data_IF_392302369006
#
_entry.id   IF_392302369006
#
_cell.length_a   1.000
_cell.length_b   1.000
_cell.length_c   1.000
_cell.angle_alpha   90.00
_cell.angle_beta   90.00
_cell.angle_gamma   90.00
#
_symmetry.space_group_name_H-M   'P 1'
#
loop_
_entity.id
_entity.type
_entity.pdbx_description
1 polymer ?
#
# COMPACT_ATOMS: atom_id res chain seq x y z
N UNK A 1 -42.99 15.25 4.37
CA UNK A 1 -41.73 14.32 4.14
C UNK A 1 -40.58 15.37 4.79
N UNK A 2 -39.62 15.07 5.53
CA UNK A 2 -38.59 15.76 6.00
C UNK A 2 -37.57 15.99 5.02
N UNK A 3 -36.65 16.60 4.86
CA UNK A 3 -35.51 16.45 3.82
C UNK A 3 -34.34 15.31 4.22
N UNK A 4 -34.04 14.45 3.49
CA UNK A 4 -33.26 13.57 3.89
C UNK A 4 -31.88 14.23 3.38
N UNK A 5 -31.46 14.58 4.25
CA UNK A 5 -29.92 15.51 4.32
C UNK A 5 -29.30 14.83 3.79
N UNK A 6 -28.51 14.40 2.73
CA UNK A 6 -27.22 13.32 2.14
C UNK A 6 -26.30 14.37 2.65
N UNK A 7 -25.27 13.04 3.75
CA UNK A 7 -24.18 13.42 4.60
C UNK A 7 -23.04 13.26 3.30
N UNK A 8 -22.83 14.55 2.63
CA UNK A 8 -21.68 15.02 1.32
C UNK A 8 -20.27 14.28 2.23
N UNK A 9 -19.96 13.25 2.16
CA UNK A 9 -18.34 12.56 2.65
C UNK A 9 -17.61 13.54 2.31
N UNK A 10 -17.36 15.30 2.99
CA UNK A 10 -16.50 15.89 3.02
C UNK A 10 -15.07 15.28 3.75
N UNK A 11 -14.72 14.51 4.05
CA UNK A 11 -13.31 14.23 4.35
C UNK A 11 -12.30 14.23 2.89
N UNK A 12 -11.38 15.06 3.21
CA UNK A 12 -10.39 14.92 2.00
C UNK A 12 -9.82 13.60 1.97
N UNK A 13 -9.36 13.33 0.80
CA UNK A 13 -8.22 12.15 0.22
C UNK A 13 -7.22 11.97 1.42
N UNK A 14 -6.68 10.71 2.43
CA UNK A 14 -5.72 10.83 3.10
C UNK A 14 -4.78 11.67 2.54
N UNK A 15 -3.92 12.39 2.93
CA UNK A 15 -2.76 13.05 2.54
C UNK A 15 -1.66 11.84 2.39
N UNK A 16 -0.91 11.50 0.93
CA UNK A 16 -0.12 10.69 0.69
C UNK A 16 1.50 11.38 1.11
N UNK A 17 2.43 12.11 1.71
CA UNK A 17 2.79 13.19 1.70
C UNK A 17 3.80 12.43 2.75
N UNK A 18 5.02 12.23 2.68
CA UNK A 18 6.55 11.88 2.99
C UNK A 18 6.34 11.42 4.92
N UNK A 19 5.26 13.03 5.29
CA UNK A 19 5.57 12.76 6.85
C UNK A 19 4.41 12.19 7.26
N UNK A 20 3.20 12.04 6.59
CA UNK A 20 2.00 11.40 6.78
C UNK A 20 2.01 9.59 6.81
N UNK A 21 3.63 9.31 5.92
CA UNK A 21 3.99 7.51 6.27
C UNK A 21 4.44 7.35 7.50
N UNK A 22 3.73 6.17 8.03
CA UNK A 22 4.10 5.52 9.71
C UNK A 22 5.37 4.82 9.48
N UNK A 23 6.52 5.62 9.51
CA UNK A 23 7.34 4.35 9.42
C UNK A 23 7.79 3.59 11.13
N UNK A 24 8.13 2.55 10.71
CA UNK A 24 8.59 1.28 11.35
C UNK A 24 9.48 0.15 10.87
N UNK A 25 9.82 -0.97 12.04
CA UNK A 25 10.64 -1.83 11.42
C UNK A 25 10.30 -2.85 10.12
N UNK A 26 8.99 -2.98 9.95
CA UNK A 26 8.05 -3.83 9.07
C UNK A 26 8.23 -2.92 7.51
N UNK A 27 8.79 -1.59 7.88
CA UNK A 27 8.77 -1.08 6.38
C UNK A 27 9.89 0.06 6.23
N UNK A 28 10.62 0.05 6.83
CA UNK A 28 11.76 0.96 6.90
C UNK A 28 12.83 0.92 5.77
N UNK A 29 12.90 -0.61 5.48
CA UNK A 29 14.20 -0.45 3.86
C UNK A 29 13.62 -0.31 2.61
N UNK A 30 11.97 -0.51 2.92
CA UNK A 30 10.91 -0.12 1.89
C UNK A 30 11.23 1.78 1.06
N UNK A 31 10.86 2.23 2.85
CA UNK A 31 11.01 3.62 2.86
C UNK A 31 12.49 3.96 2.11
N UNK A 32 13.28 3.11 2.96
CA UNK A 32 15.10 3.45 2.59
C UNK A 32 15.17 3.99 0.84
N UNK A 33 14.17 2.69 0.59
CA UNK A 33 14.88 2.66 -0.72
C UNK A 33 14.25 3.68 -1.93
N UNK A 34 13.07 4.34 -0.95
CA UNK A 34 12.21 5.62 -1.87
C UNK A 34 12.89 6.65 -1.90
N UNK A 35 13.85 6.81 -0.31
CA UNK A 35 14.49 7.98 -0.31
C UNK A 35 15.61 8.17 -1.25
N UNK A 36 16.68 6.75 -1.28
CA UNK A 36 17.60 6.97 -2.16
C UNK A 36 17.63 7.41 -3.74
N UNK A 37 16.26 6.96 -3.91
CA UNK A 37 16.41 7.61 -5.42
C UNK A 37 17.10 8.80 -5.75
N UNK A 38 17.26 9.16 -6.79
CA UNK A 38 17.58 8.30 -8.19
C UNK A 38 18.51 7.29 -8.03
N UNK A 39 19.53 7.05 -7.00
CA UNK A 39 20.43 6.35 -6.97
C UNK A 39 20.16 4.84 -6.64
N UNK A 40 19.55 4.75 -7.39
CA UNK A 40 19.00 3.04 -7.56
C UNK A 40 20.26 2.35 -8.23
N UNK A 41 20.84 1.52 -7.70
CA UNK A 41 21.71 0.61 -8.09
C UNK A 41 20.99 -0.44 -9.46
N UNK A 42 21.91 -1.05 -10.44
CA UNK A 42 21.38 -1.69 -11.73
C UNK A 42 21.59 -0.93 -12.89
N UNK A 43 21.46 -1.94 -14.21
CA UNK A 43 21.26 -1.86 -15.57
C UNK A 43 19.90 -1.11 -15.40
N UNK A 44 18.85 -1.54 -15.16
CA UNK A 44 17.51 -1.16 -14.84
C UNK A 44 17.57 -0.34 -13.26
N UNK A 45 17.33 0.97 -13.24
CA UNK A 45 17.52 1.85 -11.73
C UNK A 45 16.05 1.47 -11.25
N UNK A 46 15.71 -0.18 -10.84
CA UNK A 46 14.70 -0.61 -10.29
C UNK A 46 14.61 -1.33 -9.21
N UNK A 47 13.53 -0.77 -8.50
CA UNK A 47 13.33 -1.19 -6.96
C UNK A 47 12.14 -2.08 -6.97
N UNK A 48 11.32 -3.38 -6.44
CA UNK A 48 10.42 -3.62 -6.03
C UNK A 48 9.87 -3.59 -4.30
N UNK A 49 9.06 -3.11 -4.51
CA UNK A 49 8.80 -3.54 -2.78
C UNK A 49 7.01 -4.23 -3.04
N UNK A 50 7.37 -5.15 -2.11
CA UNK A 50 6.59 -6.61 -1.94
C UNK A 50 5.72 -6.55 -0.75
N UNK A 51 5.02 -7.05 -0.41
CA UNK A 51 4.13 -7.26 0.81
C UNK A 51 2.50 -7.36 0.97
N UNK A 52 2.32 -7.74 2.26
CA UNK A 52 0.53 -7.67 2.12
C UNK A 52 -0.33 -6.64 1.51
N UNK A 53 -1.60 -6.91 1.01
CA UNK A 53 -2.71 -5.89 1.05
C UNK A 53 -2.15 -4.91 1.87
N UNK A 54 -2.98 -3.49 1.52
CA UNK A 54 -2.82 -2.29 2.66
C UNK A 54 -1.71 -1.85 3.30
N UNK A 55 -0.58 -2.51 3.18
CA UNK A 55 0.79 -2.64 3.98
C UNK A 55 1.72 -1.09 3.51
N UNK A 56 0.61 -0.05 2.50
CA UNK A 56 1.73 1.16 2.71
C UNK A 56 2.42 1.15 1.77
N UNK A 57 2.55 0.08 0.19
CA UNK A 57 2.90 0.52 -0.66
C UNK A 57 2.46 1.28 -1.80
N UNK A 58 1.27 1.59 -1.69
CA UNK A 58 0.53 2.50 -2.41
C UNK A 58 1.00 3.81 -2.13
N UNK A 59 1.23 4.12 -0.71
CA UNK A 59 1.52 5.61 -0.16
C UNK A 59 3.45 5.61 -0.62
N UNK A 60 4.12 4.75 -0.39
CA UNK A 60 5.05 5.01 -0.83
C UNK A 60 5.26 5.48 -2.81
N UNK A 61 4.91 4.98 -3.50
CA UNK A 61 4.83 4.60 -4.33
C UNK A 61 4.28 6.52 -5.00
N UNK A 62 3.47 7.03 -4.21
CA UNK A 62 2.96 8.04 -4.40
C UNK A 62 3.74 9.37 -3.75
N UNK A 63 4.65 8.92 -2.74
CA UNK A 63 5.80 9.99 -2.35
C UNK A 63 6.80 10.05 -3.48
N UNK A 64 6.88 8.65 -3.84
CA UNK A 64 8.18 8.39 -5.03
C UNK A 64 7.56 9.24 -6.14
N UNK A 65 6.43 9.03 -6.51
CA UNK A 65 5.53 9.61 -7.87
C UNK A 65 5.89 11.27 -7.77
N UNK A 66 5.30 12.20 -6.40
CA UNK A 66 5.44 13.41 -6.35
C UNK A 66 7.07 13.80 -6.56
N UNK A 67 8.22 13.66 -6.40
CA UNK A 67 9.72 13.49 -6.14
C UNK A 67 9.77 13.32 -8.06
N UNK A 68 9.63 12.12 -8.54
CA UNK A 68 10.08 11.84 -9.65
C UNK A 68 9.63 11.58 -10.91
N UNK A 69 7.95 12.56 -10.78
CA UNK A 69 7.04 12.61 -11.57
C UNK A 69 6.20 11.28 -12.40
N UNK A 70 6.66 10.07 -11.42
CA UNK A 70 6.72 9.08 -12.26
C UNK A 70 5.21 8.63 -12.88
N UNK A 71 5.03 8.45 -14.27
CA UNK A 71 3.60 7.94 -14.90
C UNK A 71 3.62 6.53 -14.17
N UNK A 72 2.36 6.13 -14.29
CA UNK A 72 1.87 4.88 -13.61
C UNK A 72 1.08 3.99 -15.07
N UNK A 73 1.98 2.77 -15.29
CA UNK A 73 1.43 2.19 -16.30
C UNK A 73 0.42 0.66 -15.77
N UNK A 74 -0.64 0.92 -16.34
CA UNK A 74 -1.47 0.02 -16.01
C UNK A 74 -1.54 -1.08 -17.33
N UNK A 75 -1.25 -0.95 -18.48
CA UNK A 75 -1.37 -1.88 -19.57
C UNK A 75 0.12 -1.45 -20.01
N UNK A 76 0.80 -2.79 -21.23
CA UNK A 76 1.57 -2.89 -22.25
C UNK A 76 1.36 -2.90 -23.67
N UNK A 77 1.58 -2.16 -24.64
CA UNK A 77 1.37 -2.15 -25.98
C UNK A 77 2.92 -1.00 -26.77
N UNK A 78 3.16 -1.79 -27.49
CA UNK A 78 4.05 -0.92 -28.86
C UNK A 78 4.10 0.31 -28.57
N UNK A 79 2.76 0.89 -28.71
CA UNK A 79 2.46 2.74 -28.50
C UNK A 79 3.32 3.07 -26.64
N UNK A 80 2.72 2.39 -25.70
CA UNK A 80 2.75 2.66 -24.16
C UNK A 80 4.53 3.01 -24.16
N UNK A 81 5.43 1.88 -25.36
CA UNK A 81 7.09 1.34 -24.92
C UNK A 81 7.13 2.59 -25.77
N UNK A 82 7.17 3.37 -27.19
CA UNK A 82 7.68 4.08 -27.62
C UNK A 82 7.71 5.55 -27.33
N UNK A 83 6.24 5.62 -26.29
CA UNK A 83 6.20 6.99 -25.84
C UNK A 83 6.76 7.48 -24.67
N UNK A 84 7.78 6.40 -24.42
CA UNK A 84 9.29 6.67 -23.07
C UNK A 84 9.80 7.29 -23.71
N UNK A 85 9.96 8.58 -22.65
CA UNK A 85 11.44 9.44 -23.11
C UNK A 85 12.23 9.40 -22.11
N UNK A 86 13.80 10.09 -22.22
CA UNK A 86 14.75 10.17 -21.79
C UNK A 86 14.64 10.13 -19.71
N UNK A 87 15.03 9.21 -18.89
CA UNK A 87 15.19 9.40 -17.83
C UNK A 87 13.44 9.15 -17.17
N UNK A 88 12.72 8.90 -17.75
CA UNK A 88 11.52 8.62 -17.47
C UNK A 88 11.35 7.67 -16.14
N UNK A 89 10.61 7.93 -15.26
CA UNK A 89 10.04 7.12 -13.93
C UNK A 89 8.61 6.70 -14.45
N UNK A 90 9.15 4.77 -14.33
CA UNK A 90 7.21 4.34 -13.95
C UNK A 90 6.83 3.63 -12.88
N UNK A 91 6.12 3.52 -12.84
CA UNK A 91 5.43 2.33 -11.27
C UNK A 91 4.84 2.00 -11.93
N UNK A 92 4.75 0.48 -11.83
CA UNK A 92 4.52 -0.73 -12.43
C UNK A 92 3.30 -1.45 -11.21
N UNK A 93 2.00 -1.81 -11.19
CA UNK A 93 1.91 -1.86 -10.13
C UNK A 93 0.73 -3.65 -10.53
N UNK A 94 1.32 -4.14 -9.38
CA UNK A 94 0.52 -5.76 -9.53
C UNK A 94 1.04 -6.56 -10.81
N UNK A 95 2.08 -6.41 -10.76
CA UNK A 95 2.88 -7.40 -11.87
C UNK A 95 2.53 -8.80 -12.09
N UNK A 96 1.72 -9.08 -13.13
CA UNK A 96 1.83 -10.69 -13.79
C UNK A 96 1.98 -10.98 -15.06
N UNK A 97 2.31 -12.09 -15.55
CA UNK A 97 2.04 -12.23 -16.45
C UNK A 97 0.60 -13.20 -17.17
N UNK A 98 0.44 -12.11 -17.75
CA UNK A 98 -0.90 -12.29 -18.62
C UNK A 98 -1.38 -11.15 -19.67
N UNK A 99 -2.39 -11.41 -20.46
CA UNK A 99 -2.79 -10.33 -21.45
C UNK A 99 -2.48 -8.88 -21.86
N UNK A 100 -2.82 -8.30 -20.10
CA UNK A 100 -2.57 -6.87 -20.31
C UNK A 100 -0.86 -6.12 -19.85
N UNK A 101 -0.17 -7.73 -20.01
CA UNK A 101 1.24 -7.54 -19.48
C UNK A 101 2.26 -9.07 -20.45
N UNK A 102 1.77 -8.95 -21.86
CA UNK A 102 2.84 -9.81 -22.58
C UNK A 102 3.97 -9.59 -22.60
N UNK A 103 4.60 -11.27 -22.28
CA UNK A 103 5.89 -11.15 -22.16
C UNK A 103 6.60 -11.18 -22.65
N UNK A 104 6.46 -10.78 -24.44
CA UNK A 104 7.56 -10.26 -25.19
C UNK A 104 7.60 -8.72 -25.13
N UNK A 105 6.52 -7.89 -24.69
CA UNK A 105 6.40 -6.73 -24.40
C UNK A 105 7.25 -6.25 -23.75
N UNK A 106 7.07 -7.15 -22.14
CA UNK A 106 7.74 -6.81 -20.92
C UNK A 106 9.38 -6.65 -21.31
N UNK A 107 9.54 -7.92 -21.90
CA UNK A 107 11.27 -7.88 -22.51
C UNK A 107 11.53 -6.75 -23.22
N UNK A 108 10.89 -6.19 -24.29
CA UNK A 108 11.27 -4.95 -24.86
C UNK A 108 11.00 -3.87 -24.49
N UNK A 109 9.96 -3.46 -22.92
CA UNK A 109 10.02 -2.60 -22.26
C UNK A 109 10.66 -2.42 -20.79
N UNK A 110 11.53 -3.28 -20.68
CA UNK A 110 12.83 -3.75 -19.77
C UNK A 110 13.65 -2.91 -20.27
N UNK A 111 14.63 -3.35 -21.90
CA UNK A 111 15.23 -2.71 -23.40
C UNK A 111 15.72 -1.59 -23.06
N UNK A 112 14.12 -1.44 -23.44
CA UNK A 112 13.68 0.48 -23.17
C UNK A 112 14.36 1.27 -22.03
N UNK A 113 13.35 0.59 -21.02
CA UNK A 113 13.65 1.44 -20.04
C UNK A 113 15.23 1.87 -19.81
N UNK A 114 15.74 0.69 -19.87
CA UNK A 114 17.64 0.65 -19.97
C UNK A 114 18.00 1.38 -20.81
N UNK A 115 17.66 1.88 -22.16
CA UNK A 115 18.45 2.53 -22.93
C UNK A 115 17.97 3.97 -22.75
N UNK A 116 16.72 4.87 -22.02
CA UNK A 116 16.36 6.18 -21.59
C UNK A 116 17.05 5.92 -20.80
N UNK A 117 17.77 5.21 -19.66
CA UNK A 117 18.19 5.51 -17.95
C UNK A 117 16.87 5.81 -17.33
N UNK A 118 15.79 5.03 -17.62
CA UNK A 118 14.09 5.38 -16.92
C UNK A 118 14.97 4.54 -15.31
N UNK A 119 13.57 4.64 -14.71
CA UNK A 119 13.56 4.27 -13.45
C UNK A 119 12.46 3.28 -13.19
N UNK A 120 12.38 2.33 -12.37
CA UNK A 120 11.05 1.50 -12.53
C UNK A 120 10.46 1.52 -10.89
N UNK A 121 9.79 1.47 -10.45
CA UNK A 121 9.26 1.16 -9.56
C UNK A 121 8.01 0.07 -9.45
N UNK A 122 8.52 -1.06 -8.76
CA UNK A 122 7.47 -2.69 -9.13
C UNK A 122 6.68 -2.31 -7.43
N UNK A 123 5.41 -2.48 -7.39
CA UNK A 123 4.51 -2.67 -6.37
C UNK A 123 3.81 -4.55 -6.38
N UNK A 124 4.08 -5.13 -5.43
CA UNK A 124 3.80 -6.19 -6.16
C UNK A 124 3.46 -6.70 -4.31
N UNK A 125 2.73 -8.24 -4.50
CA UNK A 125 2.09 -8.78 -3.38
C UNK A 125 2.92 -9.66 -3.03
N UNK A 126 3.77 -10.56 -4.37
CA UNK A 126 5.03 -11.62 -3.57
C UNK A 126 6.30 -10.94 -4.15
N UNK A 127 7.19 -11.72 -4.01
CA UNK A 127 8.42 -11.17 -4.66
C UNK A 127 8.58 -11.59 -6.38
N UNK A 128 9.16 -11.29 -6.82
CA UNK A 128 9.36 -11.40 -8.12
C UNK A 128 9.80 -12.70 -8.78
N UNK A 129 10.29 -13.69 -7.91
CA UNK A 129 10.98 -14.86 -8.42
C UNK A 129 9.36 -15.94 -8.09
N UNK A 130 8.33 -15.41 -7.56
CA UNK A 130 7.11 -16.12 -7.16
C UNK A 130 5.92 -15.76 -8.03
N UNK A 131 6.09 -14.89 -9.62
CA UNK A 131 5.77 -14.49 -10.09
C UNK A 131 5.43 -15.17 -11.28
N UNK A 132 6.09 -16.61 -11.45
CA UNK A 132 6.51 -17.33 -12.56
C UNK A 132 6.36 -16.66 -13.77
N UNK A 133 7.14 -15.91 -14.07
CA UNK A 133 7.61 -15.78 -15.64
C UNK A 133 8.17 -16.55 -16.32
N UNK A 134 7.63 -16.78 -17.92
CA UNK A 134 8.20 -17.99 -18.36
C UNK A 134 9.44 -17.53 -19.05
N UNK A 135 9.60 -16.24 -19.78
CA UNK A 135 10.66 -15.87 -20.48
C UNK A 135 11.48 -15.57 -19.47
N UNK A 136 12.94 -16.59 -19.54
CA UNK A 136 14.13 -16.49 -18.55
C UNK A 136 14.72 -14.99 -18.68
N UNK A 137 14.77 -14.37 -20.08
CA UNK A 137 15.06 -12.80 -19.40
C UNK A 137 14.54 -12.19 -18.98
N UNK A 138 12.66 -12.04 -18.93
CA UNK A 138 12.39 -11.20 -17.92
C UNK A 138 12.66 -11.44 -16.76
N UNK A 139 12.55 -13.03 -16.55
CA UNK A 139 12.36 -13.45 -15.09
C UNK A 139 13.80 -12.80 -14.45
N UNK A 140 14.78 -12.89 -15.53
CA UNK A 140 16.63 -12.77 -15.12
C UNK A 140 16.35 -11.20 -14.64
N UNK A 141 15.72 -10.35 -15.35
CA UNK A 141 15.93 -9.23 -15.12
C UNK A 141 14.99 -8.65 -13.88
N UNK A 142 14.14 -8.83 -14.03
CA UNK A 142 13.07 -8.67 -12.76
C UNK A 142 13.40 -9.54 -11.56
N UNK A 143 14.11 -10.34 -11.62
CA UNK A 143 14.66 -11.27 -10.44
C UNK A 143 15.89 -10.09 -10.05
N UNK A 144 16.63 -9.69 -10.65
CA UNK A 144 17.53 -8.50 -10.95
C UNK A 144 17.83 -7.49 -10.05
N UNK A 145 16.18 -6.94 -9.95
CA UNK A 145 16.35 -5.57 -9.10
C UNK A 145 16.20 -5.87 -7.80
N UNK A 146 16.71 -4.50 -7.25
CA UNK A 146 16.55 -4.43 -5.70
C UNK A 146 15.09 -4.29 -5.49
N UNK A 147 15.17 -4.92 -4.00
CA UNK A 147 13.66 -5.28 -3.25
C UNK A 147 13.72 -5.10 -2.30
N UNK A 148 12.67 -4.73 -1.43
CA UNK A 148 12.09 -4.08 -0.09
C UNK A 148 10.62 -5.39 0.43
N UNK A 149 11.15 -5.99 1.03
CA UNK A 149 9.75 -6.59 1.74
C UNK A 149 9.38 -5.75 2.70
N UNK A 150 8.04 -5.89 2.84
CA UNK A 150 6.75 -4.96 3.84
C UNK A 150 6.15 -6.04 4.47
N UNK A 151 6.92 -5.98 5.77
CA UNK A 151 6.08 -7.50 6.83
C UNK A 151 5.26 -7.02 7.65
N UNK A 152 4.53 -8.08 8.23
CA UNK A 152 3.45 -7.90 9.26
C UNK A 152 4.09 -6.83 9.90
N UNK A 153 2.67 -6.19 10.97
CA UNK A 153 3.02 -5.02 11.29
C UNK A 153 3.37 -5.42 13.04
N UNK A 154 4.23 -4.79 13.86
CA UNK A 154 4.63 -5.06 15.03
C UNK A 154 3.25 -4.14 15.71
N UNK A 155 3.31 -4.63 17.63
CA UNK A 155 2.20 -3.63 18.00
C UNK A 155 2.44 -2.03 18.31
N UNK A 156 3.90 -1.84 18.14
CA UNK A 156 3.97 -0.35 17.71
C UNK A 156 4.01 0.05 16.61
N UNK A 157 3.64 -0.66 15.32
CA UNK A 157 3.65 -0.12 14.40
C UNK A 157 1.98 0.17 14.17
N UNK A 158 0.92 -0.92 14.80
CA UNK A 158 -0.41 -1.11 15.11
C UNK A 158 -0.53 -0.14 15.55
N UNK A 159 -0.04 0.49 16.78
CA UNK A 159 -0.84 1.89 17.88
C UNK A 159 -0.58 2.76 16.97
N UNK A 160 0.51 3.17 16.38
CA UNK A 160 0.94 4.15 15.32
C UNK A 160 -0.15 3.95 14.58
N UNK A 161 -0.68 3.37 13.74
CA UNK A 161 -1.77 3.47 12.55
C UNK A 161 -2.92 3.55 13.13
N UNK A 162 -3.31 2.90 14.51
CA UNK A 162 -4.74 3.15 15.19
C UNK A 162 -4.64 5.08 15.22
N UNK A 163 -3.24 5.55 15.57
CA UNK A 163 -3.76 7.31 16.03
C UNK A 163 -3.59 7.63 15.09
N UNK A 164 -2.83 7.50 13.89
CA UNK A 164 -3.20 8.13 12.45
C UNK A 164 -4.16 7.95 12.04
N UNK A 165 -4.45 6.87 11.57
CA UNK A 165 -6.17 6.63 11.50
C UNK A 165 -7.24 7.64 12.06
N UNK A 166 -7.04 7.36 13.74
CA UNK A 166 -7.70 8.34 14.37
C UNK A 166 -7.96 9.83 14.65
N UNK A 167 -6.55 10.35 14.18
CA UNK A 167 -6.02 11.51 13.76
C UNK A 167 -6.55 11.70 12.53
N UNK A 168 -6.49 11.41 11.50
CA UNK A 168 -7.21 11.65 10.55
C UNK A 168 -8.68 12.19 10.29
N UNK A 169 -9.57 11.04 11.20
CA UNK A 169 -11.05 11.13 11.44
C UNK A 169 -11.74 12.24 12.54
N UNK A 170 -10.37 13.11 13.09
CA UNK A 170 -10.87 14.04 13.87
C UNK A 170 -10.75 13.12 15.78
N UNK A 171 -10.46 11.39 15.81
CA UNK A 171 -10.89 11.17 16.83
C UNK A 171 -10.04 11.14 17.73
N UNK A 172 -10.34 11.50 19.01
CA UNK A 172 -9.38 11.15 20.28
C UNK A 172 -9.06 9.76 20.46
N UNK A 173 -8.28 9.21 20.81
CA UNK A 173 -7.89 7.41 21.16
C UNK A 173 -6.76 7.50 22.43
N UNK A 174 -7.55 7.12 23.64
CA UNK A 174 -6.82 7.14 25.13
C UNK A 174 -5.48 6.08 24.53
N UNK A 175 -5.02 6.01 25.48
CA UNK A 175 -3.42 5.29 25.46
C UNK A 175 -4.67 3.74 26.01
N UNK A 176 -5.12 3.79 26.64
CA UNK A 176 -5.91 2.28 27.30
C UNK A 176 -6.84 1.55 26.72
N UNK A 177 -7.47 2.27 26.14
CA UNK A 177 -8.51 2.04 24.54
C UNK A 177 -7.47 1.66 23.07
N UNK A 178 -5.88 2.50 22.89
CA UNK A 178 -5.05 2.01 21.81
C UNK A 178 -4.99 0.23 21.94
N UNK A 179 -4.35 0.32 23.94
CA UNK A 179 -3.61 -0.90 24.07
C UNK A 179 -4.67 -1.83 24.20
N UNK A 180 -5.87 -2.02 24.90
CA UNK A 180 -7.15 -2.76 24.13
C UNK A 180 -7.27 -3.25 22.74
N UNK A 181 -7.28 -2.20 22.07
CA UNK A 181 -7.29 -2.64 20.60
C UNK A 181 -5.92 -3.60 20.21
N UNK A 182 -5.29 -3.19 20.19
CA UNK A 182 -3.18 -3.75 19.86
C UNK A 182 -3.84 -5.14 20.36
N UNK A 183 -3.71 -5.20 21.74
CA UNK A 183 -3.70 -6.63 22.44
C UNK A 183 -4.63 -7.88 21.80
N UNK A 184 -6.21 -7.57 20.84
CA UNK A 184 -6.89 -8.32 20.37
C UNK A 184 -7.03 -8.52 18.76
N UNK A 185 -6.79 -7.07 18.08
CA UNK A 185 -6.89 -6.94 16.62
C UNK A 185 -5.73 -8.58 15.72
N UNK A 186 -6.33 -8.50 14.64
CA UNK A 186 -5.70 -9.06 14.77
C UNK A 186 -3.74 -8.47 13.68
N UNK A 187 -3.35 -9.05 13.54
CA UNK A 187 -1.50 -8.38 12.97
C UNK A 187 -1.57 -7.58 11.64
N UNK A 188 -2.86 -6.94 10.98
CA UNK A 188 -2.79 -6.62 9.60
C UNK A 188 -3.10 -5.23 9.33
N UNK A 189 -2.45 -4.76 8.46
CA UNK A 189 -2.97 -3.01 8.37
C UNK A 189 -4.42 -2.68 8.04
N UNK A 190 -4.83 -3.42 7.35
CA UNK A 190 -6.37 -3.24 7.15
C UNK A 190 -7.10 -3.38 8.20
N UNK A 191 -6.75 -4.13 9.12
CA UNK A 191 -7.81 -4.29 10.54
C UNK A 191 -7.51 -2.92 11.11
N UNK A 192 -6.37 -2.08 11.36
CA UNK A 192 -6.17 -1.15 12.23
C UNK A 192 -7.55 -0.02 11.73
N UNK A 193 -7.33 0.17 10.25
CA UNK A 193 -8.21 1.41 9.29
C UNK A 193 -9.76 0.87 9.48
N UNK A 194 -10.48 -0.35 9.51
CA UNK A 194 -11.60 -0.85 9.46
C UNK A 194 -11.61 -0.36 11.51
N UNK A 195 -10.93 -1.35 11.94
CA UNK A 195 -11.71 -0.61 13.49
C UNK A 195 -11.92 0.97 13.71
N UNK A 196 -10.69 1.69 13.21
CA UNK A 196 -11.22 3.34 13.18
C UNK A 196 -12.60 3.62 12.59
N UNK A 197 -12.26 3.20 11.35
CA UNK A 197 -13.91 3.43 10.60
C UNK A 197 -14.96 3.37 11.79
N UNK A 198 -14.92 1.72 12.16
CA UNK A 198 -16.34 1.74 12.51
C UNK A 198 -16.15 2.30 14.29
N UNK A 199 -15.37 3.04 14.87
CA UNK A 199 -15.69 3.76 15.93
C UNK A 199 -15.79 5.01 15.46
N UNK A 200 -16.00 5.42 14.63
CA UNK A 200 -15.82 6.63 14.26
C UNK A 200 -17.38 6.75 13.83
N UNK A 201 -18.03 5.67 12.98
CA UNK A 201 -19.29 5.59 12.93
C UNK A 201 -20.39 5.59 14.54
N UNK A 202 -19.66 4.54 15.18
CA UNK A 202 -20.26 4.78 16.21
C UNK A 202 -20.33 5.91 16.91
N UNK A 203 -19.31 6.86 16.98
CA UNK A 203 -18.99 7.73 17.47
C UNK A 203 -19.64 8.89 17.14
N UNK A 204 -19.98 9.45 15.92
CA UNK A 204 -20.72 10.01 15.37
C UNK A 204 -22.29 9.88 15.58
N UNK A 205 -22.84 8.57 15.52
CA UNK A 205 -24.12 8.11 15.47
C UNK A 205 -24.41 8.90 16.67
N UNK A 206 -23.59 7.75 18.02
CA UNK A 206 -24.13 8.39 19.65
C UNK A 206 -23.46 10.29 20.28
N UNK A 207 -22.92 10.44 19.27
CA UNK A 207 -22.15 12.03 19.46
C UNK A 207 -21.73 11.99 20.80
N UNK A 208 -21.15 10.96 21.00
CA UNK A 208 -19.73 10.55 22.53
C UNK A 208 -18.43 10.16 22.06
N UNK A 209 -17.47 10.55 22.44
CA UNK A 209 -16.29 10.38 22.80
C UNK A 209 -16.38 8.60 22.48
N UNK A 210 -14.83 7.98 21.72
CA UNK A 210 -14.86 6.88 22.03
C UNK A 210 -13.96 6.23 23.27
N UNK A 211 -15.04 5.49 23.52
CA UNK A 211 -14.46 4.67 25.02
C UNK A 211 -14.62 3.08 24.54
N UNK A 212 -13.89 2.25 25.99
CA UNK A 212 -13.73 1.15 25.52
C UNK A 212 -14.70 0.23 25.77
N UNK A 213 -16.24 0.34 26.54
CA UNK A 213 -17.53 -0.33 26.07
C UNK A 213 -17.60 -0.30 24.90
N UNK A 214 -17.49 0.65 23.91
CA UNK A 214 -17.69 1.04 22.38
C UNK A 214 -17.08 0.19 21.46
N UNK A 215 -15.41 0.09 21.83
CA UNK A 215 -14.60 -0.50 21.37
C UNK A 215 -15.11 -2.44 21.58
N UNK A 216 -15.47 -2.48 22.42
CA UNK A 216 -15.84 -4.15 22.98
C UNK A 216 -16.95 -4.34 22.18
N UNK A 217 -18.19 -3.79 21.65
CA UNK A 217 -18.84 -3.58 20.74
C UNK A 217 -18.80 -4.08 19.59
N UNK A 218 -17.52 -3.36 19.28
CA UNK A 218 -16.35 -3.44 17.75
C UNK A 218 -15.94 -4.99 17.35
N UNK A 219 -15.63 -5.32 18.72
CA UNK A 219 -15.42 -6.75 18.87
C UNK A 219 -16.21 -7.90 18.63
N UNK A 220 -17.38 -7.51 19.54
CA UNK A 220 -18.45 -8.75 19.24
C UNK A 220 -18.97 -8.38 18.50
N UNK A 221 -19.09 -7.77 17.42
CA UNK A 221 -19.73 -7.58 16.19
C UNK A 221 -19.15 -8.61 15.28
N UNK A 222 -17.74 -8.14 15.01
CA UNK A 222 -16.56 -8.83 14.65
C UNK A 222 -16.52 -10.37 14.76
N UNK A 223 -16.87 -10.57 15.58
CA UNK A 223 -16.49 -12.17 15.94
C UNK A 223 -17.85 -13.44 15.30
N UNK A 224 -19.16 -12.54 14.85
CA UNK A 224 -19.87 -13.86 14.21
C UNK A 224 -19.38 -13.42 12.78
N UNK A 225 -18.21 -13.10 12.16
CA UNK A 225 -17.83 -12.84 10.93
C UNK A 225 -16.79 -13.47 10.31
N UNK A 226 -16.42 -14.18 11.09
CA UNK A 226 -14.72 -15.05 11.26
C UNK A 226 -14.87 -16.96 11.40
N UNK A 227 -16.09 -17.23 11.85
CA UNK A 227 -16.62 -18.19 12.54
C UNK A 227 -17.82 -18.78 10.90
N UNK A 228 -17.72 -18.26 9.95
CA UNK A 228 -17.92 -18.49 8.65
C UNK A 228 -16.83 -19.16 6.97
N UNK A 229 -15.84 -18.93 7.73
CA UNK A 229 -14.94 -19.14 6.48
C UNK A 229 -14.25 -20.39 6.47
N UNK A 230 -14.68 -21.26 7.48
CA UNK A 230 -13.88 -22.88 7.72
C UNK A 230 -14.80 -23.71 7.15
N UNK A 231 -15.90 -23.63 6.48
CA UNK A 231 -16.96 -24.95 5.99
C UNK A 231 -17.55 -24.58 4.67
N UNK A 232 -16.69 -24.79 3.76
CA UNK A 232 -17.20 -24.77 2.37
C UNK A 232 -15.62 -25.63 1.48
#
# INVERSE_FOLDING_TARGET
MPPQQFTMDLMPPPSLSRDDFVLGACNALAADWIDRWPDWPGRIKGVVLYGPADCGKSHLAAIWQNRSQAMVMSHLDDQSIDALVDQQAVIWDHPKPNDDWPEDLVFHWLNRLTEINGSLLVLSRLPMPQLNWQLADVASRLNGLSSAAITDPDDAMLASLLHKHADDMGLALDADVTRYIVSRMERQFSVARQIITQLNDLAMASKKPVTLPMVREVFEQQLPLLGRDQNE
#
